data_IF_953890800870
#
_entry.id   IF_953890800870
#
_cell.length_a   1.000
_cell.length_b   1.000
_cell.length_c   1.000
_cell.angle_alpha   90.00
_cell.angle_beta   90.00
_cell.angle_gamma   90.00
#
_symmetry.space_group_name_H-M   'P 1'
#
loop_
_entity.id
_entity.type
_entity.pdbx_description
1 polymer ?
#
# COMPACT_ATOMS: atom_id res chain seq x y z
N UNK A 1 37.78 -8.26 -53.93
CA UNK A 1 38.74 -9.20 -52.62
C UNK A 1 37.59 -8.07 -51.51
N UNK A 2 37.14 -8.82 -50.70
CA UNK A 2 35.81 -8.82 -49.95
C UNK A 2 36.44 -7.58 -48.97
N UNK A 3 35.04 -5.83 -49.05
CA UNK A 3 35.18 -4.94 -47.88
C UNK A 3 34.29 -5.28 -47.50
N UNK A 4 33.64 -6.46 -46.76
CA UNK A 4 32.22 -6.67 -46.86
C UNK A 4 32.01 -6.47 -44.84
N UNK A 5 33.15 -6.92 -44.00
CA UNK A 5 33.15 -7.18 -42.58
C UNK A 5 32.99 -6.20 -41.60
N UNK A 6 32.93 -4.41 -42.63
CA UNK A 6 32.96 -3.59 -41.93
C UNK A 6 31.23 -3.45 -41.30
N UNK A 7 30.54 -4.19 -42.12
CA UNK A 7 28.93 -3.07 -41.75
C UNK A 7 28.26 -4.72 -41.05
N UNK A 8 28.37 -5.75 -41.05
CA UNK A 8 28.02 -6.64 -40.12
C UNK A 8 28.61 -6.63 -38.68
N UNK A 9 30.14 -6.44 -38.72
CA UNK A 9 31.00 -6.11 -37.35
C UNK A 9 30.16 -4.69 -36.27
N UNK A 10 29.71 -3.99 -37.03
CA UNK A 10 29.28 -2.43 -37.04
C UNK A 10 28.04 -2.91 -36.20
N UNK A 11 27.09 -3.60 -37.24
CA UNK A 11 26.01 -4.12 -36.48
C UNK A 11 25.80 -4.98 -34.63
N UNK A 12 26.75 -5.80 -35.22
CA UNK A 12 26.71 -6.96 -34.27
C UNK A 12 27.16 -5.94 -33.03
N UNK A 13 27.97 -5.09 -33.04
CA UNK A 13 28.18 -4.19 -32.01
C UNK A 13 27.16 -3.37 -31.40
N UNK A 14 26.89 -3.00 -32.20
CA UNK A 14 25.20 -2.29 -31.67
C UNK A 14 23.90 -2.90 -31.30
N UNK A 15 23.89 -4.19 -32.03
CA UNK A 15 23.01 -5.09 -31.20
C UNK A 15 23.37 -5.27 -29.60
N UNK A 16 25.23 -6.03 -29.28
CA UNK A 16 25.50 -5.81 -28.25
C UNK A 16 25.30 -4.71 -27.04
N UNK A 17 25.35 -3.86 -28.00
CA UNK A 17 25.31 -2.34 -26.62
C UNK A 17 24.10 -1.98 -26.32
N UNK A 18 22.87 -2.84 -27.17
CA UNK A 18 21.63 -2.70 -27.03
C UNK A 18 21.14 -3.71 -26.07
N UNK A 19 21.94 -4.83 -26.38
CA UNK A 19 21.16 -6.03 -25.21
C UNK A 19 21.92 -5.59 -23.94
N UNK A 20 23.12 -5.14 -23.88
CA UNK A 20 23.92 -4.70 -22.95
C UNK A 20 23.08 -4.02 -21.90
N UNK A 21 22.33 -2.41 -22.23
CA UNK A 21 21.59 -1.43 -21.89
C UNK A 21 20.42 -2.15 -21.58
N UNK A 22 19.53 -3.22 -21.94
CA UNK A 22 18.44 -3.86 -21.42
C UNK A 22 18.75 -4.47 -20.52
N UNK A 23 19.95 -5.30 -20.45
CA UNK A 23 20.85 -5.98 -19.26
C UNK A 23 20.76 -5.29 -17.96
N UNK A 24 21.19 -3.86 -18.09
CA UNK A 24 21.77 -3.41 -16.99
C UNK A 24 20.58 -2.50 -16.24
N UNK A 25 19.60 -1.99 -17.19
CA UNK A 25 18.77 -1.52 -16.99
C UNK A 25 17.23 -2.44 -16.08
N UNK A 26 17.13 -3.82 -16.92
CA UNK A 26 16.71 -5.02 -15.98
C UNK A 26 17.33 -5.47 -14.60
N UNK A 27 18.46 -5.86 -14.71
CA UNK A 27 19.17 -5.60 -13.15
C UNK A 27 18.98 -4.67 -12.44
N UNK A 28 18.85 -3.11 -12.91
CA UNK A 28 18.53 -2.32 -11.95
C UNK A 28 17.13 -2.17 -11.27
N UNK A 29 16.44 -2.37 -12.26
CA UNK A 29 15.13 -2.82 -11.69
C UNK A 29 14.69 -3.97 -10.92
N UNK A 30 15.20 -4.97 -11.00
CA UNK A 30 15.32 -6.08 -10.11
C UNK A 30 16.04 -5.94 -8.50
N UNK A 31 16.79 -4.55 -8.60
CA UNK A 31 17.55 -4.03 -7.52
C UNK A 31 16.84 -3.58 -6.63
N UNK A 32 16.07 -2.42 -7.34
CA UNK A 32 15.22 -1.58 -6.65
C UNK A 32 14.15 -2.16 -5.57
N UNK A 33 14.09 -1.45 -4.20
CA UNK A 33 13.33 -1.56 -3.01
C UNK A 33 12.04 -1.64 -3.44
N UNK A 34 11.52 -2.70 -3.04
CA UNK A 34 10.08 -2.61 -2.85
C UNK A 34 9.12 -2.76 -1.97
N UNK A 35 7.90 -2.76 -1.94
CA UNK A 35 7.45 -2.55 -0.62
C UNK A 35 6.95 -3.62 -0.20
N UNK A 36 7.06 -4.24 1.20
CA UNK A 36 7.16 -5.19 2.05
C UNK A 36 5.71 -5.00 2.44
N UNK A 37 5.28 -4.04 3.32
CA UNK A 37 4.28 -3.66 4.20
C UNK A 37 3.93 -2.69 4.51
N UNK A 38 2.54 -2.11 4.25
CA UNK A 38 2.25 -0.47 4.48
C UNK A 38 0.71 -0.69 5.94
N UNK A 39 1.19 0.80 6.05
CA UNK A 39 -0.66 0.74 6.79
C UNK A 39 -1.01 2.64 6.97
N UNK A 40 -2.52 2.50 6.72
CA UNK A 40 -2.82 4.03 6.33
C UNK A 40 -3.67 3.78 7.91
N UNK A 41 -3.52 5.65 8.55
CA UNK A 41 -3.82 5.55 9.59
C UNK A 41 -4.72 7.25 9.83
N UNK A 42 -5.27 7.11 10.08
CA UNK A 42 -6.45 8.18 10.43
C UNK A 42 -5.67 9.20 11.55
N UNK A 43 -4.99 10.92 11.52
CA UNK A 43 -4.46 11.82 12.62
C UNK A 43 -5.07 12.63 11.91
N UNK A 44 -5.99 13.30 12.77
CA UNK A 44 -6.77 14.51 13.02
C UNK A 44 -7.82 14.61 11.97
N UNK A 45 -7.69 15.34 10.81
CA UNK A 45 -8.23 15.52 9.21
C UNK A 45 -7.34 14.83 8.48
N UNK A 46 -6.36 14.21 8.90
CA UNK A 46 -5.04 13.50 7.39
C UNK A 46 -5.31 11.98 7.77
N UNK A 47 -4.41 11.47 6.70
CA UNK A 47 -4.35 10.26 6.25
C UNK A 47 -3.16 9.80 6.19
N UNK A 48 -2.31 9.04 7.29
CA UNK A 48 -0.88 8.70 7.11
C UNK A 48 -0.78 7.55 6.89
N UNK A 49 -0.11 7.48 5.43
CA UNK A 49 0.40 6.30 4.60
C UNK A 49 1.93 5.99 5.39
N UNK A 50 2.14 4.71 5.71
CA UNK A 50 3.60 4.45 6.31
C UNK A 50 3.44 3.05 5.61
N UNK A 51 4.80 3.34 4.98
CA UNK A 51 5.79 1.88 4.05
C UNK A 51 6.54 1.34 4.85
N UNK A 52 6.86 0.11 4.51
CA UNK A 52 8.31 -0.42 4.90
C UNK A 52 9.37 -1.34 3.55
N UNK A 53 9.79 -0.85 2.89
CA UNK A 53 10.51 -1.60 2.27
C UNK A 53 11.37 -2.55 2.37
N UNK A 54 12.03 -3.31 0.92
CA UNK A 54 12.88 -4.62 1.52
C UNK A 54 14.13 -4.21 1.65
N UNK A 55 14.71 -2.76 2.09
CA UNK A 55 15.71 -2.92 2.34
C UNK A 55 15.72 -1.96 3.37
N UNK A 56 14.38 -2.19 4.26
CA UNK A 56 13.97 -1.81 5.86
C UNK A 56 14.55 -0.20 5.90
N UNK A 57 14.06 0.78 4.70
CA UNK A 57 14.19 2.15 4.58
C UNK A 57 12.28 2.13 4.96
N UNK A 58 12.07 3.17 5.62
CA UNK A 58 10.79 3.36 5.94
C UNK A 58 10.25 4.59 5.60
N UNK A 59 9.19 4.82 4.78
CA UNK A 59 8.38 6.36 4.03
C UNK A 59 7.12 6.37 4.72
N UNK A 60 6.95 7.79 4.67
CA UNK A 60 5.21 8.03 5.12
C UNK A 60 5.11 9.21 4.27
N UNK A 61 3.60 9.36 3.86
CA UNK A 61 2.98 10.14 3.18
C UNK A 61 2.05 10.68 3.81
N UNK A 62 1.57 11.71 3.71
CA UNK A 62 0.48 12.66 4.22
C UNK A 62 -0.65 12.76 3.11
N UNK A 63 -2.09 12.43 3.50
CA UNK A 63 -3.28 12.26 2.26
C UNK A 63 -4.39 13.16 3.32
N UNK A 64 -4.48 14.12 2.55
CA UNK A 64 -6.21 14.54 2.72
C UNK A 64 -7.59 13.70 2.70
N UNK A 65 -7.22 12.64 1.79
CA UNK A 65 -8.41 11.34 1.38
C UNK A 65 -7.71 10.37 1.61
N UNK A 66 -8.43 9.34 2.43
CA UNK A 66 -8.28 7.95 2.33
C UNK A 66 -8.50 7.27 0.83
N UNK A 67 -9.08 8.27 0.21
CA UNK A 67 -9.35 7.17 -1.08
C UNK A 67 -7.89 7.57 -2.00
N UNK A 68 -7.41 8.29 -1.74
CA UNK A 68 -6.09 8.91 -2.74
C UNK A 68 -5.00 7.96 -2.55
N UNK A 69 -5.26 7.99 -0.85
CA UNK A 69 -4.08 7.25 -0.23
C UNK A 69 -4.31 5.88 -0.45
N UNK A 70 -5.23 5.30 -0.73
CA UNK A 70 -5.52 4.16 -1.05
C UNK A 70 -5.39 3.84 -2.61
N UNK A 71 -5.81 4.53 -4.05
CA UNK A 71 -5.23 5.06 -5.01
C UNK A 71 -3.29 4.80 -4.96
N UNK A 72 -2.87 5.67 -4.44
CA UNK A 72 -1.21 6.08 -4.35
C UNK A 72 -0.72 4.21 -3.88
N UNK A 73 -1.44 3.67 -2.67
CA UNK A 73 -1.14 2.55 -2.36
C UNK A 73 -0.74 1.27 -3.45
N UNK A 74 -2.40 1.29 -4.36
CA UNK A 74 -2.48 0.48 -5.52
C UNK A 74 -1.34 0.66 -6.29
N UNK A 75 -1.77 2.10 -6.93
CA UNK A 75 -0.86 2.17 -8.22
C UNK A 75 0.75 2.52 -7.91
N UNK A 76 1.47 2.98 -6.90
CA UNK A 76 2.47 2.85 -6.69
C UNK A 76 3.72 1.56 -5.87
N UNK A 77 2.96 1.20 -4.98
CA UNK A 77 3.19 0.62 -4.08
C UNK A 77 2.96 -1.53 -4.74
N UNK A 78 1.88 -1.56 -5.12
CA UNK A 78 1.46 -2.42 -5.49
C UNK A 78 0.69 -2.85 -4.39
N UNK A 79 0.21 -2.43 -3.41
CA UNK A 79 -0.17 -2.66 -2.17
C UNK A 79 -2.06 -2.55 -2.28
N UNK A 80 -2.89 -3.60 -0.81
CA UNK A 80 -4.11 -3.32 -0.96
C UNK A 80 -4.78 -3.63 0.45
N UNK A 81 -6.07 -3.05 0.83
CA UNK A 81 -6.23 -3.72 2.50
C UNK A 81 -5.93 -4.89 2.19
N UNK A 82 -6.13 -5.50 3.09
CA UNK A 82 -5.92 -7.22 3.91
C UNK A 82 -5.22 -7.68 4.89
N UNK A 83 -5.61 -8.56 5.61
CA UNK A 83 -5.69 -9.35 6.88
C UNK A 83 -4.10 -9.16 7.24
N UNK A 84 -4.09 -8.63 8.37
CA UNK A 84 -2.53 -8.50 9.03
C UNK A 84 -2.51 -10.01 10.14
N UNK A 85 -1.08 -10.77 9.06
CA UNK A 85 -1.10 -11.42 9.87
C UNK A 85 -0.09 -11.56 11.73
N UNK A 86 0.53 -10.20 11.31
CA UNK A 86 0.74 -10.11 12.74
C UNK A 86 -0.25 -9.69 13.81
N UNK A 87 -1.57 -9.98 13.50
CA UNK A 87 -2.39 -9.23 14.38
C UNK A 87 -3.51 -10.39 14.08
N UNK A 88 -3.92 -11.39 15.55
CA UNK A 88 -4.48 -12.67 15.61
C UNK A 88 -5.20 -12.09 16.77
N UNK A 89 -6.32 -11.24 15.99
CA UNK A 89 -7.49 -10.61 16.70
C UNK A 89 -8.44 -10.92 15.73
N UNK A 90 -9.78 -10.92 16.03
CA UNK A 90 -10.67 -10.96 14.54
C UNK A 90 -11.33 -9.78 15.62
N UNK A 91 -11.83 -9.43 13.83
CA UNK A 91 -12.98 -8.19 14.50
C UNK A 91 -14.62 -8.94 14.76
N UNK A 92 -15.15 -8.08 15.70
CA UNK A 92 -16.46 -8.77 16.82
C UNK A 92 -17.11 -8.26 15.95
N UNK A 93 -17.37 -6.91 15.52
CA UNK A 93 -18.33 -6.27 15.06
C UNK A 93 -17.85 -4.81 14.64
N UNK A 94 -18.40 -3.93 13.67
CA UNK A 94 -18.21 -2.57 13.19
C UNK A 94 -19.34 -1.71 12.33
N UNK A 95 -19.13 -0.79 13.31
CA UNK A 95 -20.77 -0.14 12.74
C UNK A 95 -20.65 1.62 12.71
N UNK A 96 -21.32 2.54 12.48
CA UNK A 96 -21.19 3.92 12.00
C UNK A 96 -22.49 4.68 12.50
N UNK A 97 -22.42 5.51 13.03
CA UNK A 97 -23.59 6.70 13.59
C UNK A 97 -23.09 7.90 13.25
N UNK A 98 -24.08 8.57 12.65
CA UNK A 98 -23.59 10.14 12.28
C UNK A 98 -24.13 10.93 13.64
N UNK A 99 -23.38 11.99 14.30
CA UNK A 99 -23.40 12.46 15.23
C UNK A 99 -22.96 14.46 15.05
N UNK A 100 -23.50 14.93 14.96
CA UNK A 100 -23.75 16.47 15.26
C UNK A 100 -22.51 16.74 13.52
N UNK A 101 -23.11 16.29 12.37
CA UNK A 101 -22.47 16.57 11.12
C UNK A 101 -21.03 16.05 10.94
N UNK A 102 -21.11 14.62 11.93
CA UNK A 102 -19.80 13.81 11.79
C UNK A 102 -20.20 12.51 11.56
N UNK A 103 -19.71 11.70 11.05
CA UNK A 103 -19.65 10.03 10.87
C UNK A 103 -18.37 9.71 12.20
N UNK A 104 -18.96 8.95 12.93
CA UNK A 104 -18.45 7.60 13.92
C UNK A 104 -18.67 6.38 13.56
N UNK A 105 -17.44 6.00 13.09
CA UNK A 105 -17.26 4.15 13.41
C UNK A 105 -16.72 3.92 14.52
N UNK A 106 -17.29 2.54 15.28
CA UNK A 106 -16.94 2.06 16.14
C UNK A 106 -16.68 0.66 15.91
N UNK A 107 -15.87 0.09 16.31
CA UNK A 107 -15.65 -1.35 15.97
C UNK A 107 -14.89 -2.24 17.79
N UNK A 108 -15.17 -3.44 17.74
CA UNK A 108 -14.87 -4.40 18.91
C UNK A 108 -14.18 -5.44 18.59
N UNK A 109 -13.09 -5.94 18.91
CA UNK A 109 -12.72 -7.39 18.50
C UNK A 109 -12.57 -8.05 19.49
N UNK A 110 -12.72 -9.46 19.51
CA UNK A 110 -12.98 -10.69 20.30
C UNK A 110 -12.16 -10.64 21.77
N UNK A 111 -10.88 -10.62 21.47
CA UNK A 111 -10.10 -10.50 22.29
C UNK A 111 -9.55 -9.18 23.23
N UNK A 112 -9.79 -7.95 22.79
CA UNK A 112 -9.66 -6.91 23.29
C UNK A 112 -11.13 -6.42 23.62
N UNK A 113 -11.51 -6.51 24.74
CA UNK A 113 -13.16 -5.95 25.58
C UNK A 113 -12.80 -3.90 25.53
N UNK A 114 -12.81 -3.62 24.35
CA UNK A 114 -12.75 -2.67 24.64
C UNK A 114 -13.36 -2.03 23.07
N UNK A 115 -14.39 -0.56 23.07
CA UNK A 115 -14.77 -0.40 21.97
C UNK A 115 -13.75 0.73 21.95
N UNK A 116 -13.35 0.33 19.75
CA UNK A 116 -12.61 1.71 19.49
C UNK A 116 -13.59 2.81 19.21
N UNK A 117 -13.17 3.88 18.21
CA UNK A 117 -13.86 4.83 17.60
C UNK A 117 -13.12 5.56 16.43
N UNK A 118 -13.11 6.06 15.36
CA UNK A 118 -12.61 7.02 14.68
C UNK A 118 -13.89 7.95 14.07
N UNK A 119 -13.66 9.23 14.14
CA UNK A 119 -14.49 10.61 13.59
C UNK A 119 -14.22 10.75 12.44
N UNK A 120 -15.09 10.69 11.47
CA UNK A 120 -14.17 11.43 10.23
C UNK A 120 -15.84 12.83 9.83
N UNK A 121 -15.55 13.38 8.72
CA UNK A 121 -15.94 14.14 8.40
C UNK A 121 -16.75 14.35 7.18
N UNK A 122 -16.43 13.35 6.92
CA UNK A 122 -17.15 13.01 5.25
C UNK A 122 -17.37 11.52 5.34
N UNK A 123 -18.93 10.64 4.93
CA UNK A 123 -19.67 9.21 5.28
C UNK A 123 -18.30 8.63 4.18
N UNK A 124 -17.97 8.95 3.11
CA UNK A 124 -17.71 8.26 2.30
C UNK A 124 -16.12 7.47 2.74
N UNK A 125 -15.26 8.52 3.59
CA UNK A 125 -14.57 8.32 4.42
C UNK A 125 -14.30 7.30 5.66
N UNK A 126 -15.77 7.63 6.33
CA UNK A 126 -16.03 6.31 7.08
C UNK A 126 -16.37 4.92 6.76
N UNK A 127 -16.65 4.95 5.46
CA UNK A 127 -16.90 3.68 4.50
C UNK A 127 -15.68 3.19 4.15
N UNK A 128 -14.63 3.71 4.07
CA UNK A 128 -13.06 3.06 3.19
C UNK A 128 -13.11 2.62 4.75
N UNK A 129 -12.85 3.33 5.78
CA UNK A 129 -12.49 2.08 6.86
C UNK A 129 -13.53 0.87 7.15
N UNK A 130 -14.68 1.16 7.55
CA UNK A 130 -15.48 0.50 7.86
C UNK A 130 -15.32 -1.17 6.48
N UNK A 131 -15.51 -0.81 5.33
CA UNK A 131 -15.02 -1.69 4.08
C UNK A 131 -13.66 -2.38 4.98
N UNK A 132 -12.51 -1.94 4.85
CA UNK A 132 -11.37 -2.25 5.12
C UNK A 132 -11.44 -3.43 6.34
N UNK A 133 -12.11 -2.64 7.62
CA UNK A 133 -11.62 -3.48 8.81
C UNK A 133 -12.79 -4.96 8.95
N UNK A 134 -13.94 -4.49 8.05
CA UNK A 134 -14.67 -6.10 7.81
C UNK A 134 -14.08 -7.13 6.64
N UNK A 135 -13.06 -6.59 6.09
CA UNK A 135 -12.31 -7.16 5.62
C UNK A 135 -11.33 -8.39 6.09
N UNK A 136 -10.84 -7.84 7.77
CA UNK A 136 -9.64 -7.95 8.36
C UNK A 136 -8.58 -7.18 8.36
N UNK A 137 -8.91 -5.87 7.55
CA UNK A 137 -7.66 -5.03 7.38
C UNK A 137 -6.96 -4.05 8.72
N UNK A 138 -8.18 -4.00 9.63
CA UNK A 138 -7.89 -4.00 10.99
C UNK A 138 -6.27 -4.24 11.66
N UNK A 139 -5.58 -3.51 11.89
CA UNK A 139 -4.64 -3.51 12.87
C UNK A 139 -4.09 -2.19 13.44
N UNK A 140 -3.85 -2.93 15.06
CA UNK A 140 -3.85 -1.44 15.61
C UNK A 140 -1.57 -1.70 15.30
N UNK A 141 -1.50 -0.03 15.00
CA UNK A 141 0.19 0.50 14.25
C UNK A 141 0.68 1.26 15.20
N UNK A 142 1.63 1.20 15.44
CA UNK A 142 2.66 2.00 15.86
C UNK A 142 1.70 3.55 15.68
N UNK A 143 0.97 4.06 15.19
CA UNK A 143 0.50 5.09 14.66
C UNK A 143 -0.89 5.08 15.25
N UNK A 144 -1.34 4.14 16.23
CA UNK A 144 -2.88 3.78 16.64
C UNK A 144 -3.73 3.03 15.63
N UNK A 145 -4.49 3.70 15.48
CA UNK A 145 -5.57 2.57 14.34
C UNK A 145 -5.81 2.62 12.99
N UNK A 146 -5.07 1.71 12.26
CA UNK A 146 -4.90 1.55 10.68
C UNK A 146 -5.92 0.43 9.97
N UNK A 147 -5.56 0.54 8.91
CA UNK A 147 -5.78 -0.01 7.75
C UNK A 147 -4.52 -0.44 7.13
N UNK A 148 -4.27 -1.84 7.46
CA UNK A 148 -2.89 -2.97 7.08
C UNK A 148 -3.20 -3.13 5.45
N UNK A 149 -1.93 -3.11 5.04
CA UNK A 149 -1.84 -3.59 3.67
C UNK A 149 -1.26 -4.49 3.40
N UNK A 150 -1.49 -5.17 2.37
CA UNK A 150 -0.77 -6.25 1.82
C UNK A 150 -0.81 -6.52 0.10
N UNK A 151 0.43 -7.17 0.05
CA UNK A 151 0.70 -7.45 -2.07
C UNK A 151 -0.43 -7.46 -2.26
N UNK A 152 -1.07 -6.58 -3.30
CA UNK A 152 -2.19 -6.68 -4.19
C UNK A 152 -1.68 -8.13 -5.17
N UNK A 153 -2.46 -8.92 -4.81
CA UNK A 153 -2.44 -10.14 -6.01
C UNK A 153 -2.73 -9.60 -7.03
N UNK A 154 -1.89 -10.06 -8.25
CA UNK A 154 -1.80 -9.63 -9.19
C UNK A 154 -3.71 -10.25 -9.78
N UNK A 155 -4.26 -9.58 -10.44
CA UNK A 155 -5.72 -9.69 -10.95
C UNK A 155 -5.70 -10.92 -11.81
N UNK A 156 -5.99 -11.48 -11.69
CA UNK A 156 -6.44 -13.22 -12.47
C UNK A 156 -7.56 -12.65 -13.40
#
# INVERSE_FOLDING_TARGET
MFRSDSIYTKFLLVGFIIAEIFLVRFVWKKSEPFTVRASLAKEGQHYILRWVNSDKTVDIKIFESPVVALHFAREHLSMEPGTNPAFNDLLETVWARKEMSKHVVFWKTVNFNMVHRLTFDNESYAKVFISAFRKGAYSPSPLGHSINFIKASAAQ
#
